data_IF_385464228553
#
_entry.id   IF_385464228553
#
_cell.length_a   1.000
_cell.length_b   1.000
_cell.length_c   1.000
_cell.angle_alpha   90.00
_cell.angle_beta   90.00
_cell.angle_gamma   90.00
#
_symmetry.space_group_name_H-M   'P 1'
#
loop_
_entity.id
_entity.type
_entity.pdbx_description
1 polymer ?
#
# COMPACT_ATOMS: atom_id res chain seq x y z
N UNK A 1 -11.69 8.29 9.80
CA UNK A 1 -10.83 7.89 10.92
C UNK A 1 -11.10 6.03 11.30
N UNK A 2 -10.38 5.04 10.87
CA UNK A 2 -10.80 3.76 11.10
C UNK A 2 -11.56 3.52 13.08
N UNK A 3 -12.61 3.08 12.54
CA UNK A 3 -13.43 2.96 13.97
C UNK A 3 -12.70 1.46 14.72
N UNK A 4 -12.67 0.48 13.95
CA UNK A 4 -12.07 -0.83 14.66
C UNK A 4 -10.37 -0.35 15.17
N UNK A 5 -9.38 0.82 14.94
CA UNK A 5 -8.59 1.43 16.46
C UNK A 5 -8.78 2.24 16.86
N UNK A 6 -10.27 2.64 17.22
CA UNK A 6 -11.15 3.79 18.29
C UNK A 6 -11.05 4.94 17.01
N UNK A 7 -10.97 5.15 16.13
CA UNK A 7 -11.72 6.31 15.28
C UNK A 7 -11.12 7.61 16.26
N UNK A 8 -11.82 9.06 15.61
CA UNK A 8 -11.30 10.19 16.54
C UNK A 8 -11.59 10.15 17.64
N UNK A 9 -11.98 9.66 18.54
CA UNK A 9 -12.20 9.39 19.98
C UNK A 9 -11.00 9.19 20.54
N UNK A 10 -10.69 7.31 19.98
CA UNK A 10 -9.59 7.19 20.23
C UNK A 10 -8.13 7.78 20.26
N UNK A 11 -8.03 8.72 18.82
CA UNK A 11 -7.46 9.44 18.67
C UNK A 11 -6.98 10.47 19.98
N UNK A 12 -7.90 10.99 20.28
CA UNK A 12 -7.99 11.93 21.58
C UNK A 12 -7.16 11.55 23.02
N UNK A 13 -7.98 9.88 22.84
CA UNK A 13 -7.37 9.51 24.41
C UNK A 13 -5.65 9.01 24.05
N UNK A 14 -5.57 8.62 23.16
CA UNK A 14 -4.25 8.29 22.99
C UNK A 14 -3.23 9.74 22.85
N UNK A 15 -3.59 11.08 22.02
CA UNK A 15 -2.80 12.02 22.40
C UNK A 15 -2.67 12.51 24.00
N UNK A 16 -3.66 12.01 24.89
CA UNK A 16 -3.50 12.73 26.24
C UNK A 16 -2.87 11.35 27.03
N UNK A 17 -2.87 10.16 27.10
CA UNK A 17 -2.84 9.26 28.21
C UNK A 17 -0.95 9.20 28.20
N UNK A 18 -0.22 9.33 26.74
CA UNK A 18 1.46 9.42 27.05
C UNK A 18 1.43 10.48 27.49
N UNK A 19 0.85 12.10 27.13
CA UNK A 19 1.18 13.74 27.51
C UNK A 19 1.08 13.54 28.91
N UNK A 20 0.23 12.65 29.64
CA UNK A 20 0.51 12.58 31.13
C UNK A 20 1.77 12.04 31.87
N UNK A 21 2.22 11.26 31.23
CA UNK A 21 4.13 10.53 31.20
C UNK A 21 4.56 11.56 30.88
N UNK A 22 4.46 12.63 30.39
CA UNK A 22 5.56 13.00 30.08
C UNK A 22 6.19 12.73 28.21
N UNK A 23 5.48 11.94 27.52
CA UNK A 23 5.90 10.78 26.74
C UNK A 23 5.23 11.63 25.04
N UNK A 24 6.05 11.97 24.39
CA UNK A 24 5.44 12.87 22.77
C UNK A 24 4.82 11.35 21.95
N UNK A 25 3.99 11.77 21.53
CA UNK A 25 3.48 11.06 20.05
C UNK A 25 4.03 11.51 19.17
N UNK A 26 4.35 11.05 18.22
CA UNK A 26 4.84 10.97 16.53
C UNK A 26 3.79 10.02 15.99
N UNK A 27 3.71 10.46 14.35
CA UNK A 27 3.15 10.28 13.70
C UNK A 27 3.73 10.02 12.76
N UNK A 28 3.57 8.77 11.68
CA UNK A 28 4.49 7.81 10.87
C UNK A 28 3.58 8.34 9.51
N UNK A 29 4.16 9.32 8.61
CA UNK A 29 3.00 9.98 7.87
C UNK A 29 4.00 9.37 6.57
N UNK A 30 3.43 8.63 5.85
CA UNK A 30 3.85 7.64 4.46
C UNK A 30 3.39 8.50 3.58
N UNK A 31 4.00 9.78 2.66
CA UNK A 31 2.92 10.38 1.70
C UNK A 31 3.86 9.77 0.49
N UNK A 32 4.75 8.85 0.37
CA UNK A 32 5.31 8.20 -0.81
C UNK A 32 4.38 7.60 -1.71
N UNK A 33 3.36 7.04 -0.97
CA UNK A 33 2.40 6.30 -1.78
C UNK A 33 1.21 5.87 -0.85
N UNK A 34 0.08 5.64 -1.62
CA UNK A 34 -1.34 5.74 -1.33
C UNK A 34 -1.76 4.33 -1.75
N UNK A 35 -2.54 3.17 -1.18
CA UNK A 35 -3.64 2.33 -1.65
C UNK A 35 -4.14 2.71 -3.00
N UNK A 36 -3.82 1.40 -3.64
CA UNK A 36 -4.87 0.94 -5.41
C UNK A 36 -6.49 1.54 -5.15
N UNK A 37 -6.54 1.91 -4.14
CA UNK A 37 -8.01 2.03 -3.77
C UNK A 37 -8.24 3.60 -3.09
N UNK A 38 -7.18 4.33 -2.95
CA UNK A 38 -7.30 5.40 -2.50
C UNK A 38 -8.16 6.94 -3.64
N UNK A 39 -8.95 7.23 -2.85
CA UNK A 39 -10.27 8.35 -3.82
C UNK A 39 -9.08 8.93 -4.88
N UNK A 40 -7.78 9.62 -4.67
CA UNK A 40 -6.98 10.27 -5.26
C UNK A 40 -6.82 9.70 -6.61
N UNK A 41 -6.48 8.38 -6.35
CA UNK A 41 -6.44 7.60 -7.80
C UNK A 41 -7.06 8.10 -9.19
N UNK A 42 -8.50 8.34 -8.75
CA UNK A 42 -9.93 8.78 -9.38
C UNK A 42 -9.60 10.51 -9.33
N UNK A 43 -9.83 11.27 -8.14
CA UNK A 43 -9.81 12.49 -7.96
C UNK A 43 -9.08 13.26 -8.54
N UNK A 44 -7.54 12.63 -8.68
CA UNK A 44 -5.79 13.56 -8.44
C UNK A 44 -4.96 12.48 -9.52
N UNK A 45 -5.22 11.92 -9.97
CA UNK A 45 -3.85 11.41 -11.08
C UNK A 45 -3.06 11.64 -11.36
N UNK A 46 -3.02 13.02 -11.44
CA UNK A 46 -1.99 13.73 -11.49
C UNK A 46 -0.93 13.70 -10.78
N UNK A 47 -1.42 13.25 -9.37
CA UNK A 47 -0.41 13.27 -8.06
C UNK A 47 0.74 12.02 -8.14
N UNK A 48 0.39 11.11 -8.91
CA UNK A 48 1.12 9.59 -9.45
C UNK A 48 1.56 9.78 -10.68
N UNK A 49 2.79 8.88 -10.06
CA UNK A 49 3.44 8.92 -11.68
C UNK A 49 3.19 7.45 -12.97
N UNK A 50 2.39 8.49 -13.90
CA UNK A 50 1.61 7.89 -14.90
C UNK A 50 2.60 6.90 -16.03
N UNK A 51 2.22 5.57 -15.92
CA UNK A 51 2.58 4.65 -17.17
C UNK A 51 1.92 4.38 -18.39
N UNK A 52 2.56 3.75 -19.15
CA UNK A 52 1.80 3.45 -20.63
C UNK A 52 1.34 1.64 -20.70
N UNK A 53 0.66 1.56 -21.80
CA UNK A 53 0.38 0.16 -21.66
C UNK A 53 1.41 -1.24 -22.40
N UNK A 54 2.46 -0.14 -22.56
CA UNK A 54 3.85 -1.07 -22.85
C UNK A 54 4.62 -1.20 -21.53
N UNK A 55 3.99 -0.21 -20.67
CA UNK A 55 4.66 -0.17 -19.27
C UNK A 55 4.23 -1.86 -18.11
N UNK A 56 2.98 -1.31 -18.34
CA UNK A 56 2.51 -2.39 -17.81
C UNK A 56 2.48 -3.76 -18.77
N UNK A 57 2.85 -3.82 -20.03
CA UNK A 57 2.60 -5.29 -20.62
C UNK A 57 4.23 -5.95 -20.48
N UNK A 58 5.21 -5.08 -20.13
CA UNK A 58 6.68 -5.08 -19.49
C UNK A 58 6.72 -5.73 -18.31
N UNK A 59 6.07 -4.76 -17.59
CA UNK A 59 6.19 -5.10 -15.76
C UNK A 59 5.08 -5.12 -15.32
N UNK A 60 4.12 -6.16 -15.65
CA UNK A 60 2.75 -6.16 -15.15
C UNK A 60 2.90 -5.90 -13.42
N UNK A 61 3.72 -6.73 -12.55
CA UNK A 61 3.70 -5.86 -11.41
C UNK A 61 4.05 -4.65 -10.89
N UNK A 62 4.34 -3.85 -11.48
CA UNK A 62 5.02 -2.63 -11.31
C UNK A 62 3.89 -1.36 -11.29
N UNK A 63 2.91 -2.10 -12.81
CA UNK A 63 1.64 -1.27 -12.65
C UNK A 63 0.22 -1.45 -12.55
N UNK A 64 -0.51 -0.97 -12.69
CA UNK A 64 -2.01 -0.96 -12.68
C UNK A 64 -2.78 -0.27 -13.68
N UNK A 65 -4.11 -0.85 -14.04
CA UNK A 65 -5.18 -0.09 -14.43
C UNK A 65 -5.93 0.98 -13.40
N UNK A 66 -6.38 1.83 -13.39
CA UNK A 66 -7.43 2.28 -13.06
C UNK A 66 -8.27 3.59 -13.80
N UNK A 67 -9.27 3.76 -14.35
CA UNK A 67 -9.70 4.73 -14.81
C UNK A 67 -9.07 5.26 -16.18
N UNK A 68 -8.66 4.17 -16.65
CA UNK A 68 -8.12 4.29 -18.12
C UNK A 68 -6.70 4.62 -18.05
N UNK A 69 -6.34 5.49 -17.42
CA UNK A 69 -4.55 4.84 -16.57
C UNK A 69 -4.70 4.00 -16.23
N UNK A 70 -2.76 4.50 -16.62
CA UNK A 70 -1.66 3.17 -15.82
C UNK A 70 -1.07 3.98 -14.82
N UNK A 71 -1.16 3.42 -13.71
CA UNK A 71 -0.36 3.98 -12.55
C UNK A 71 0.84 2.97 -12.04
N UNK A 72 1.99 3.51 -11.87
CA UNK A 72 2.88 2.96 -11.19
C UNK A 72 2.70 2.71 -9.71
N UNK A 73 3.30 1.46 -9.31
CA UNK A 73 2.84 0.84 -7.92
C UNK A 73 3.99 1.26 -7.13
N UNK A 74 3.78 1.47 -6.10
CA UNK A 74 4.95 1.51 -5.04
C UNK A 74 6.27 0.54 -4.68
N UNK A 75 7.53 0.59 -5.31
CA UNK A 75 8.28 -0.22 -4.89
C UNK A 75 8.84 -0.21 -3.84
N UNK A 76 8.91 -1.39 -3.26
CA UNK A 76 9.34 -1.48 -1.57
C UNK A 76 11.23 -2.05 -1.79
N UNK A 77 12.05 -1.62 -0.72
CA UNK A 77 13.30 -1.42 -0.20
C UNK A 77 13.96 -3.16 -0.77
N UNK A 78 12.44 -4.20 -0.90
CA UNK A 78 13.49 -5.27 -1.24
C UNK A 78 13.19 -6.04 -2.84
N UNK A 79 12.62 -5.15 -3.25
CA UNK A 79 12.56 -5.15 -5.18
C UNK A 79 14.26 -5.81 -5.47
N UNK A 80 13.92 -5.87 -6.54
CA UNK A 80 15.08 -6.02 -7.50
C UNK A 80 15.75 -4.59 -8.05
N UNK A 81 14.55 -3.77 -8.45
CA UNK A 81 14.84 -2.38 -8.46
C UNK A 81 16.40 -1.52 -7.81
N UNK A 82 16.32 -2.24 -6.40
CA UNK A 82 17.42 -2.22 -5.28
C UNK A 82 18.54 -2.34 -5.48
N UNK A 83 19.41 -1.93 -5.22
CA UNK A 83 20.89 -3.13 -5.00
C UNK A 83 20.69 -3.70 -3.59
N UNK A 84 20.63 -5.31 -3.72
CA UNK A 84 21.10 -5.49 -2.80
C UNK A 84 21.86 -5.46 -1.31
N UNK A 85 21.00 -4.89 -0.64
CA UNK A 85 21.62 -4.61 0.75
C UNK A 85 22.99 -6.06 1.20
N UNK A 86 24.40 -5.38 1.75
CA UNK A 86 25.11 -6.37 1.99
C UNK A 86 24.54 -7.59 3.26
N UNK A 87 23.78 -6.95 4.23
CA UNK A 87 23.21 -7.74 5.15
C UNK A 87 21.96 -8.63 4.70
N UNK A 88 21.94 -8.54 3.18
CA UNK A 88 20.61 -9.42 3.01
C UNK A 88 20.25 -10.83 2.63
N UNK A 89 20.20 -11.47 3.57
CA UNK A 89 20.43 -13.41 3.36
C UNK A 89 19.30 -13.49 2.62
N UNK A 90 19.74 -14.88 1.14
CA UNK A 90 19.44 -15.14 0.44
C UNK A 90 17.97 -15.39 0.34
N UNK A 91 17.62 -15.99 1.30
CA UNK A 91 16.15 -16.86 1.99
C UNK A 91 15.01 -15.31 2.31
N UNK A 92 15.51 -14.29 2.70
CA UNK A 92 14.62 -13.51 3.16
C UNK A 92 13.87 -12.49 1.57
N UNK A 93 12.92 -13.39 1.27
CA UNK A 93 12.01 -12.75 0.55
C UNK A 93 11.24 -11.51 1.03
N UNK A 94 10.42 -10.32 0.74
CA UNK A 94 10.59 -9.33 1.15
C UNK A 94 8.82 -9.66 1.93
N UNK A 95 8.68 -9.58 3.65
CA UNK A 95 7.83 -10.06 4.14
C UNK A 95 6.00 -9.31 3.44
N UNK A 96 6.32 -8.25 3.09
CA UNK A 96 5.39 -7.20 2.51
C UNK A 96 4.71 -8.36 1.18
N UNK A 97 5.62 -8.75 0.57
CA UNK A 97 5.59 -9.40 -0.95
C UNK A 97 4.06 -10.60 -0.53
N UNK A 98 4.15 -11.78 1.01
CA UNK A 98 2.80 -12.22 1.48
C UNK A 98 1.56 -11.27 1.46
N UNK A 99 1.79 -10.27 1.45
CA UNK A 99 0.51 -9.44 1.44
C UNK A 99 -0.24 -8.69 -0.08
N UNK A 100 0.89 -9.18 -0.87
CA UNK A 100 0.54 -8.46 -2.18
C UNK A 100 -0.82 -9.39 -2.72
N UNK A 101 -1.78 -9.01 -3.32
CA UNK A 101 -2.78 -10.00 -3.70
C UNK A 101 -2.69 -10.70 -4.96
N UNK A 102 -2.42 -12.04 -5.16
CA UNK A 102 -1.94 -12.92 -6.15
C UNK A 102 -2.60 -12.14 -7.62
N UNK A 103 -1.54 -11.30 -8.38
CA UNK A 103 -1.93 -10.94 -9.63
C UNK A 103 -2.70 -12.65 -10.50
N UNK A 104 -3.94 -12.41 -10.31
CA UNK A 104 -4.66 -12.80 -11.40
C UNK A 104 -5.32 -14.06 -10.60
N UNK A 105 -6.84 -14.61 -10.64
CA UNK A 105 -7.86 -15.86 -11.16
C UNK A 105 -8.20 -16.33 -9.87
N UNK A 106 -9.55 -15.90 -9.48
CA UNK A 106 -10.86 -16.39 -9.21
C UNK A 106 -12.03 -15.53 -8.95
N UNK A 107 -13.15 -15.46 -9.76
CA UNK A 107 -14.06 -14.78 -9.43
C UNK A 107 -14.52 -16.01 -8.22
N UNK A 108 -14.47 -15.60 -7.20
CA UNK A 108 -15.26 -16.64 -6.06
C UNK A 108 -16.99 -16.26 -6.39
N UNK A 109 -17.80 -16.78 -7.26
CA UNK A 109 -19.23 -17.08 -7.03
C UNK A 109 -19.80 -17.65 -5.82
N UNK A 110 -20.70 -17.18 -4.89
CA UNK A 110 -21.25 -17.55 -3.86
C UNK A 110 -21.84 -18.90 -4.19
N UNK A 111 -21.24 -19.95 -3.84
CA UNK A 111 -21.93 -21.22 -3.89
C UNK A 111 -23.15 -21.57 -2.15
N UNK A 112 -24.40 -21.30 -2.70
CA UNK A 112 -25.41 -21.33 -1.77
C UNK A 112 -25.60 -21.88 -0.82
N UNK A 113 -26.30 -21.47 0.73
CA UNK A 113 -26.77 -22.22 1.36
C UNK A 113 -28.04 -23.33 0.81
N UNK A 114 -27.70 -24.65 0.84
CA UNK A 114 -28.68 -25.40 1.21
C UNK A 114 -27.83 -26.51 2.69
#
# INVERSE_FOLDING_TARGET
MYEHIGGPKGLAAARKEPARRGIRLILDFVSNHTAQDHPWISDHPEYYIQGGVNDLANAPAAFFKADGKVIACGLCAWSEAFPRRPDREPENTCPCFSWAPSAGGAANTPSGLL
#
